data_IF_446687653246
#
_entry.id   IF_446687653246
#
_cell.length_a   1.000
_cell.length_b   1.000
_cell.length_c   1.000
_cell.angle_alpha   90.00
_cell.angle_beta   90.00
_cell.angle_gamma   90.00
#
_symmetry.space_group_name_H-M   'P 1'
#
loop_
_entity.id
_entity.type
_entity.pdbx_description
1 polymer ?
#
# COMPACT_ATOMS: atom_id res chain seq x y z
N UNK A 1 6.10 -17.74 -19.58
CA UNK A 1 4.89 -16.83 -18.88
C UNK A 1 5.78 -16.31 -18.02
N UNK A 2 5.24 -15.02 -17.26
CA UNK A 2 5.96 -14.14 -16.09
C UNK A 2 5.07 -14.42 -14.92
N UNK A 3 5.87 -14.76 -13.83
CA UNK A 3 5.27 -15.09 -12.35
C UNK A 3 4.73 -13.96 -11.78
N UNK A 4 3.74 -13.19 -11.08
CA UNK A 4 3.72 -12.09 -11.06
C UNK A 4 3.82 -12.23 -9.29
N UNK A 5 4.61 -11.11 -8.78
CA UNK A 5 4.35 -11.76 -7.28
C UNK A 5 3.33 -10.90 -6.48
N UNK A 6 2.65 -11.50 -5.86
CA UNK A 6 1.42 -10.34 -5.22
C UNK A 6 1.68 -10.37 -3.61
N UNK A 7 1.85 -9.70 -2.82
CA UNK A 7 1.65 -9.51 -1.40
C UNK A 7 1.02 -8.65 -0.53
N UNK A 8 0.07 -9.53 0.29
CA UNK A 8 -0.93 -8.79 0.86
C UNK A 8 -0.65 -8.75 2.29
N UNK A 9 -1.08 -7.80 3.17
CA UNK A 9 -0.05 -7.12 4.55
C UNK A 9 -1.39 -6.67 4.90
N UNK A 10 -1.83 -7.14 6.63
CA UNK A 10 -2.70 -5.90 7.07
C UNK A 10 -1.61 -5.67 8.01
N UNK A 11 -1.56 -3.77 7.69
CA UNK A 11 -0.41 -3.37 8.42
C UNK A 11 -0.77 -2.43 10.19
N UNK A 12 -2.60 -2.38 10.05
CA UNK A 12 -2.52 -2.00 11.26
C UNK A 12 -2.18 -1.01 11.59
N UNK A 13 -2.25 0.10 10.69
CA UNK A 13 -1.90 1.28 10.82
C UNK A 13 -1.06 1.58 10.17
N UNK A 14 -1.40 2.24 8.25
CA UNK A 14 0.42 2.69 7.74
C UNK A 14 1.37 3.56 8.57
N UNK A 15 0.72 4.57 9.08
CA UNK A 15 1.88 5.60 9.62
C UNK A 15 3.06 4.87 10.98
N UNK A 16 2.50 4.08 11.42
CA UNK A 16 3.21 3.24 12.61
C UNK A 16 4.02 2.30 12.15
N UNK A 17 3.58 1.72 10.95
CA UNK A 17 4.84 0.50 9.75
C UNK A 17 5.60 1.63 9.22
N UNK A 18 5.25 2.51 8.47
CA UNK A 18 6.27 3.07 7.91
C UNK A 18 7.36 3.75 8.93
N UNK A 19 7.51 4.03 10.26
CA UNK A 19 8.12 4.07 11.26
C UNK A 19 8.93 2.75 11.37
N UNK A 20 8.51 1.82 11.09
CA UNK A 20 8.71 0.18 11.09
C UNK A 20 9.90 -0.08 10.09
N UNK A 21 9.98 0.47 9.45
CA UNK A 21 10.86 -0.06 8.21
C UNK A 21 9.94 -0.42 6.91
N UNK A 22 8.43 -0.04 6.72
CA UNK A 22 7.73 -0.36 5.67
C UNK A 22 8.77 -0.29 4.23
N UNK A 23 9.51 0.68 4.10
CA UNK A 23 9.70 1.63 3.01
C UNK A 23 10.95 0.47 2.60
N UNK A 24 12.02 0.00 3.55
CA UNK A 24 12.83 -1.27 3.32
C UNK A 24 12.43 -2.06 2.66
N UNK A 25 11.14 -2.82 3.41
CA UNK A 25 10.71 -4.12 3.07
C UNK A 25 9.87 -3.90 1.85
N UNK A 26 8.67 -2.60 1.44
CA UNK A 26 8.54 -2.80 0.32
C UNK A 26 9.44 -2.62 -0.94
N UNK A 27 10.37 -2.06 -0.81
CA UNK A 27 11.17 -2.03 -1.64
C UNK A 27 12.07 -3.55 -2.49
N UNK A 28 12.62 -4.16 -1.19
CA UNK A 28 12.92 -5.51 -1.07
C UNK A 28 12.35 -6.33 -1.76
N UNK A 29 10.89 -5.93 -1.60
CA UNK A 29 10.00 -7.56 -1.90
C UNK A 29 9.78 -7.32 -3.41
N UNK A 30 9.71 -5.59 -3.99
CA UNK A 30 9.55 -5.62 -5.37
C UNK A 30 8.73 -6.18 -5.97
N UNK A 31 7.18 -6.57 -5.16
CA UNK A 31 6.57 -7.20 -6.09
C UNK A 31 5.85 -6.68 -6.76
N UNK A 32 4.88 -7.36 -8.09
CA UNK A 32 4.13 -6.50 -8.91
C UNK A 32 2.89 -6.25 -8.09
N UNK A 33 2.39 -6.70 -7.41
CA UNK A 33 0.79 -6.35 -7.00
C UNK A 33 1.41 -6.13 -5.33
N UNK A 34 1.10 -5.17 -4.56
CA UNK A 34 1.29 -5.18 -2.99
C UNK A 34 -0.17 -4.55 -2.84
N UNK A 35 -0.74 -5.14 -1.87
CA UNK A 35 -2.06 -4.86 -1.08
C UNK A 35 -2.10 -4.47 0.57
N UNK A 36 -2.37 -3.45 0.58
CA UNK A 36 -2.53 -3.06 1.92
C UNK A 36 -3.59 -2.87 2.65
N UNK A 37 -3.94 -3.57 3.96
CA UNK A 37 -5.36 -3.89 4.52
C UNK A 37 -5.28 -3.12 6.04
N UNK A 38 -6.28 -2.10 6.51
CA UNK A 38 -6.72 -1.57 7.45
C UNK A 38 -5.06 -0.43 7.88
N UNK A 39 -5.03 0.19 6.87
CA UNK A 39 -3.99 1.49 6.61
C UNK A 39 -4.09 2.36 7.38
N UNK A 40 -5.67 2.70 8.00
CA UNK A 40 -5.99 3.53 9.28
C UNK A 40 -6.15 5.01 8.87
N UNK A 41 -5.95 5.47 7.31
CA UNK A 41 -5.49 6.85 6.96
C UNK A 41 -6.39 7.46 6.53
N UNK A 42 -6.66 8.81 6.99
CA UNK A 42 -7.27 9.61 5.79
C UNK A 42 -7.08 10.23 4.75
N UNK A 43 -7.82 10.92 3.53
CA UNK A 43 -6.64 11.52 2.62
C UNK A 43 -5.83 12.26 3.09
N UNK A 44 -5.04 13.00 2.68
CA UNK A 44 -3.89 13.69 3.20
C UNK A 44 -2.97 13.87 3.94
N UNK A 45 -3.46 12.48 5.31
CA UNK A 45 -2.34 12.11 6.62
C UNK A 45 -1.46 11.25 5.80
N UNK A 46 -0.59 10.32 4.68
CA UNK A 46 0.65 10.41 3.91
C UNK A 46 0.65 10.91 2.45
N UNK A 47 1.64 11.64 2.44
CA UNK A 47 1.69 12.28 1.10
C UNK A 47 2.75 11.43 0.85
N UNK A 48 3.00 10.02 0.20
CA UNK A 48 4.13 9.38 -0.35
C UNK A 48 3.55 8.88 -1.66
N UNK A 49 4.47 8.67 -2.73
CA UNK A 49 4.16 8.34 -4.03
C UNK A 49 5.90 7.39 -4.37
N UNK A 50 5.21 5.93 -4.36
CA UNK A 50 6.49 5.07 -5.22
C UNK A 50 6.52 5.07 -6.44
N UNK A 51 7.74 5.47 -7.02
CA UNK A 51 8.12 5.47 -8.70
C UNK A 51 7.95 3.98 -9.16
N UNK A 52 7.25 3.97 -10.31
CA UNK A 52 6.87 2.75 -10.76
C UNK A 52 5.92 2.12 -10.11
N UNK A 53 5.25 2.67 -9.54
CA UNK A 53 3.78 1.82 -9.19
C UNK A 53 2.76 2.73 -9.27
N UNK A 54 1.83 2.21 -9.59
CA UNK A 54 0.03 2.87 -10.21
C UNK A 54 -0.30 2.78 -8.40
N UNK A 55 -0.77 3.66 -7.46
CA UNK A 55 -1.26 3.29 -6.33
C UNK A 55 -2.83 3.90 -6.00
N UNK A 56 -3.86 2.83 -5.78
CA UNK A 56 -4.78 3.13 -5.49
C UNK A 56 -5.49 3.18 -3.78
N UNK A 57 -5.72 4.39 -3.87
CA UNK A 57 -6.05 4.76 -2.08
C UNK A 57 -7.85 4.55 -1.71
N UNK A 58 -8.31 3.95 -0.94
CA UNK A 58 -9.35 3.59 -0.24
C UNK A 58 -9.50 4.06 1.65
N UNK A 59 -9.12 5.25 1.34
CA UNK A 59 -9.12 5.50 2.64
C UNK A 59 -10.22 5.39 3.95
N UNK A 60 -10.32 5.63 5.11
CA UNK A 60 -11.12 4.77 5.87
C UNK A 60 -11.95 6.08 6.01
N UNK A 61 -13.29 6.05 6.32
CA UNK A 61 -14.26 7.09 6.30
C UNK A 61 -14.08 7.76 7.77
N UNK A 62 -13.69 6.59 8.96
CA UNK A 62 -13.47 7.22 10.37
C UNK A 62 -12.23 7.07 10.71
N UNK A 63 -11.77 8.56 11.20
CA UNK A 63 -10.06 8.47 11.87
C UNK A 63 -9.97 7.58 12.60
N UNK A 64 -9.17 6.80 12.34
CA UNK A 64 -8.22 5.56 12.63
C UNK A 64 -8.66 4.19 12.39
N UNK A 65 -9.50 4.22 11.87
CA UNK A 65 -10.54 2.71 11.44
C UNK A 65 -10.18 2.43 9.87
N UNK A 66 -9.97 1.55 9.43
CA UNK A 66 -9.73 0.11 8.12
C UNK A 66 -9.44 1.25 7.56
N UNK A 67 -9.55 1.09 5.64
CA UNK A 67 -8.87 1.71 4.47
C UNK A 67 -8.10 0.36 4.27
N UNK A 68 -7.96 0.54 2.54
CA UNK A 68 -7.02 -0.04 1.58
C UNK A 68 -6.23 0.52 1.22
N UNK A 69 -4.89 0.22 0.68
CA UNK A 69 -4.68 0.65 -0.31
C UNK A 69 -3.77 -0.82 -1.48
N UNK A 70 -3.70 -0.44 -2.89
CA UNK A 70 -3.08 -1.38 -3.35
C UNK A 70 -2.17 -0.69 -4.54
N UNK A 71 -0.94 -1.31 -4.49
CA UNK A 71 0.28 -0.81 -5.31
C UNK A 71 0.43 -1.40 -6.10
N UNK A 72 0.20 -1.19 -7.61
CA UNK A 72 0.80 -2.26 -8.91
C UNK A 72 1.58 -1.68 -10.00
N UNK A 73 2.54 -2.19 -10.31
CA UNK A 73 3.34 -1.85 -10.99
C UNK A 73 2.40 -2.00 -12.90
N UNK A 74 1.65 -2.63 -12.80
CA UNK A 74 1.04 -2.37 -14.20
C UNK A 74 -0.70 -1.96 -13.68
N UNK A 75 -1.10 -0.71 -14.81
CA UNK A 75 -2.26 -0.41 -14.83
C UNK A 75 -3.07 -1.34 -14.72
N UNK A 76 -4.15 -1.53 -13.87
CA UNK A 76 -5.15 -2.38 -13.98
C UNK A 76 -5.86 -2.31 -14.93
N UNK A 77 -6.37 -3.13 -15.47
CA UNK A 77 -7.25 -2.97 -16.66
C UNK A 77 -8.65 -2.74 -15.70
N UNK A 78 -10.07 -2.40 -16.70
CA UNK A 78 -10.82 -1.84 -16.38
C UNK A 78 -12.47 -2.45 -16.53
#
# INVERSE_FOLDING_TARGET
>A
MANKKLISWDVNGLRACMGKGFMEFFEQADADIFCLQEIKLQEGQIDWKKEGYYAYWNYAEKKGYSGTAIFTKEEPLQ
#
